data_IF_419199808427
#
_entry.id   IF_419199808427
#
_cell.length_a   1.000
_cell.length_b   1.000
_cell.length_c   1.000
_cell.angle_alpha   90.00
_cell.angle_beta   90.00
_cell.angle_gamma   90.00
#
_symmetry.space_group_name_H-M   'P 1'
#
loop_
_entity.id
_entity.type
_entity.pdbx_description
1 polymer ?
#
# COMPACT_ATOMS: atom_id res chain seq x y z
N UNK A 1 -27.71 -13.56 -12.95
CA UNK A 1 -27.34 -13.21 -11.54
C UNK A 1 -27.47 -12.05 -10.79
N UNK A 2 -28.94 -11.37 -10.17
CA UNK A 2 -29.34 -10.30 -10.76
C UNK A 2 -28.65 -9.11 -9.54
N UNK A 3 -28.46 -8.01 -9.87
CA UNK A 3 -27.74 -6.43 -9.57
C UNK A 3 -28.62 -6.67 -8.05
N UNK A 4 -30.07 -6.58 -8.32
CA UNK A 4 -30.80 -6.61 -7.05
C UNK A 4 -30.61 -7.47 -5.77
N UNK A 5 -29.91 -8.67 -6.05
CA UNK A 5 -29.43 -9.50 -4.60
C UNK A 5 -28.48 -8.94 -4.51
N UNK A 6 -26.90 -8.33 -5.61
CA UNK A 6 -26.00 -7.71 -5.33
C UNK A 6 -26.38 -6.78 -4.24
N UNK A 7 -27.35 -5.86 -4.54
CA UNK A 7 -27.95 -4.39 -3.60
C UNK A 7 -28.33 -4.85 -2.37
N UNK A 8 -29.18 -5.76 -2.37
CA UNK A 8 -29.63 -6.12 -0.66
C UNK A 8 -28.58 -7.03 -0.07
N UNK A 9 -27.46 -7.72 -0.75
CA UNK A 9 -26.32 -8.11 0.10
C UNK A 9 -25.56 -7.39 0.50
N UNK A 10 -24.98 -6.00 0.01
CA UNK A 10 -24.28 -5.30 0.18
C UNK A 10 -25.44 -4.18 0.95
N UNK A 11 -26.60 -4.00 1.14
CA UNK A 11 -27.48 -2.88 1.86
C UNK A 11 -26.55 -3.80 3.75
N UNK A 12 -27.27 -5.35 3.53
CA UNK A 12 -27.08 -6.26 4.60
C UNK A 12 -25.39 -5.94 5.73
N UNK A 13 -24.52 -6.47 4.47
CA UNK A 13 -23.53 -6.12 5.14
C UNK A 13 -23.32 -4.95 5.80
N UNK A 14 -23.06 -3.58 5.50
CA UNK A 14 -23.33 -2.67 5.94
C UNK A 14 -24.34 -2.20 7.45
N UNK A 15 -25.19 -3.39 7.65
CA UNK A 15 -25.85 -3.45 8.72
C UNK A 15 -25.75 -4.32 9.83
N UNK A 16 -24.44 -4.81 9.58
CA UNK A 16 -23.91 -6.11 10.80
C UNK A 16 -23.35 -4.76 11.97
N UNK A 17 -23.64 -5.76 13.08
CA UNK A 17 -22.87 -5.21 14.41
C UNK A 17 -21.42 -5.26 14.84
N UNK A 18 -20.57 -4.42 13.70
CA UNK A 18 -19.31 -4.29 13.92
C UNK A 18 -18.71 -4.15 15.39
N UNK A 19 -19.39 -4.11 16.69
CA UNK A 19 -18.79 -4.27 17.96
C UNK A 19 -18.96 -5.32 18.41
N UNK A 20 -19.08 -6.53 17.64
CA UNK A 20 -18.72 -7.56 17.60
C UNK A 20 -17.41 -7.93 16.95
N UNK A 21 -16.74 -8.91 18.14
CA UNK A 21 -15.36 -9.44 17.48
C UNK A 21 -15.26 -10.64 16.45
N UNK A 22 -16.33 -11.11 16.78
CA UNK A 22 -16.55 -12.23 15.50
C UNK A 22 -16.91 -11.47 13.85
N UNK A 23 -17.29 -10.10 14.00
CA UNK A 23 -17.88 -9.36 12.98
C UNK A 23 -16.79 -9.08 12.42
N UNK A 24 -15.59 -8.53 13.08
CA UNK A 24 -14.42 -8.05 13.04
C UNK A 24 -13.58 -8.56 12.37
N UNK A 25 -13.48 -10.08 12.85
CA UNK A 25 -12.75 -11.45 12.73
C UNK A 25 -13.25 -11.48 11.50
N UNK A 26 -14.47 -12.04 11.11
CA UNK A 26 -14.83 -12.48 9.71
C UNK A 26 -14.33 -11.32 8.71
N UNK A 27 -14.75 -10.13 8.38
CA UNK A 27 -13.99 -9.18 7.67
C UNK A 27 -12.67 -9.28 7.49
N UNK A 28 -11.77 -9.09 8.20
CA UNK A 28 -10.33 -9.42 8.01
C UNK A 28 -10.19 -10.76 7.21
N UNK A 29 -10.65 -11.38 7.92
CA UNK A 29 -10.61 -12.75 7.36
C UNK A 29 -11.02 -12.88 5.50
N UNK A 30 -12.46 -12.46 5.38
CA UNK A 30 -12.69 -11.92 4.21
C UNK A 30 -12.17 -11.20 3.27
N UNK A 31 -11.26 -10.04 3.44
CA UNK A 31 -10.17 -9.51 3.13
C UNK A 31 -9.07 -10.52 3.00
N UNK A 32 -8.46 -10.59 3.70
CA UNK A 32 -7.08 -11.58 3.39
C UNK A 32 -7.79 -12.71 2.27
N UNK A 33 -8.55 -12.95 2.18
CA UNK A 33 -9.00 -14.60 1.30
C UNK A 33 -9.33 -13.66 0.02
N UNK A 34 -10.01 -12.37 0.30
CA UNK A 34 -10.75 -11.78 -1.21
C UNK A 34 -9.01 -11.06 -2.06
N UNK A 35 -7.97 -10.86 -1.27
CA UNK A 35 -7.06 -10.47 -2.40
C UNK A 35 -5.94 -11.57 -2.18
N UNK A 36 -5.94 -12.56 -1.44
CA UNK A 36 -5.36 -13.67 -2.05
C UNK A 36 -5.91 -14.21 -3.73
N UNK A 37 -7.30 -14.09 -3.36
CA UNK A 37 -8.24 -14.69 -5.19
C UNK A 37 -7.89 -13.76 -6.03
N UNK A 38 -7.71 -12.24 -5.62
CA UNK A 38 -7.33 -11.33 -6.34
C UNK A 38 -5.89 -11.53 -6.83
N UNK A 39 -4.90 -11.91 -5.82
CA UNK A 39 -3.52 -12.29 -6.41
C UNK A 39 -3.12 -13.42 -7.22
N UNK A 40 -4.20 -14.83 -6.71
CA UNK A 40 -4.08 -15.85 -7.87
C UNK A 40 -4.71 -15.64 -9.21
N UNK A 41 -5.96 -15.05 -9.38
CA UNK A 41 -6.96 -14.56 -10.20
C UNK A 41 -5.37 -13.43 -11.36
N UNK A 42 -4.92 -12.18 -10.90
CA UNK A 42 -3.78 -12.22 -11.24
C UNK A 42 -3.25 -12.95 -11.98
N UNK A 43 -2.24 -13.86 -11.63
CA UNK A 43 -1.28 -14.37 -11.75
C UNK A 43 -1.89 -15.90 -13.28
N UNK A 44 -3.10 -15.88 -12.83
CA UNK A 44 -3.93 -16.93 -14.02
C UNK A 44 -4.15 -16.07 -15.01
N UNK A 45 -4.74 -14.57 -15.24
CA UNK A 45 -5.08 -14.69 -16.35
C UNK A 45 -3.47 -13.45 -17.22
N UNK A 46 -3.01 -13.48 -16.36
CA UNK A 46 -1.37 -12.86 -16.50
C UNK A 46 -0.71 -13.81 -17.71
N UNK A 47 -0.90 -15.59 -16.91
CA UNK A 47 -0.45 -16.51 -17.68
C UNK A 47 -1.09 -16.52 -19.49
N UNK A 48 -2.16 -16.21 -19.42
CA UNK A 48 -3.35 -16.54 -20.81
C UNK A 48 -3.08 -15.39 -21.36
N UNK A 49 -2.81 -14.23 -20.96
CA UNK A 49 -2.78 -13.52 -21.77
C UNK A 49 -1.31 -12.42 -22.17
N UNK A 50 -0.63 -12.46 -21.67
CA UNK A 50 0.78 -11.89 -21.67
C UNK A 50 1.60 -12.61 -21.72
N UNK A 51 2.49 -12.74 -23.12
CA UNK A 51 3.18 -13.09 -23.61
C UNK A 51 4.41 -13.05 -22.99
N UNK A 52 4.92 -11.95 -22.50
CA UNK A 52 6.22 -11.04 -21.68
C UNK A 52 6.18 -11.64 -19.77
N UNK A 53 4.72 -11.79 -19.31
CA UNK A 53 4.37 -12.22 -18.17
C UNK A 53 5.21 -13.76 -18.27
N UNK A 54 4.89 -14.29 -18.87
CA UNK A 54 5.48 -15.89 -19.05
C UNK A 54 6.79 -16.24 -19.01
N UNK A 55 7.62 -15.13 -19.57
CA UNK A 55 8.66 -15.48 -19.65
C UNK A 55 9.15 -14.95 -18.53
N UNK A 56 8.61 -13.87 -17.10
CA UNK A 56 9.02 -13.60 -15.97
C UNK A 56 9.69 -14.78 -14.74
N UNK A 57 10.58 -14.42 -14.48
CA UNK A 57 11.62 -15.05 -13.25
C UNK A 57 10.10 -15.52 -12.62
N UNK A 58 9.86 -16.41 -11.66
CA UNK A 58 9.02 -16.71 -10.24
C UNK A 58 9.50 -15.59 -9.30
N UNK A 59 9.77 -14.92 -9.17
CA UNK A 59 10.34 -13.78 -8.23
C UNK A 59 9.50 -12.88 -9.24
N UNK A 60 9.83 -12.40 -10.31
CA UNK A 60 9.17 -11.25 -10.84
C UNK A 60 7.79 -11.29 -11.20
N UNK A 61 6.91 -12.54 -11.52
CA UNK A 61 6.35 -13.33 -11.46
C UNK A 61 4.95 -12.80 -10.24
N UNK A 62 5.73 -13.28 -8.73
CA UNK A 62 5.32 -12.80 -7.80
C UNK A 62 4.66 -11.27 -7.47
N UNK A 63 5.86 -11.00 -7.54
CA UNK A 63 6.27 -9.04 -7.54
C UNK A 63 5.48 -8.19 -8.56
N UNK A 64 4.87 -8.73 -9.73
CA UNK A 64 4.09 -8.50 -10.79
C UNK A 64 2.03 -8.72 -10.25
N UNK A 65 2.46 -10.05 -9.27
CA UNK A 65 1.00 -9.93 -9.31
C UNK A 65 0.08 -9.22 -7.60
N UNK A 66 1.34 -9.32 -7.28
CA UNK A 66 1.18 -8.34 -5.61
C UNK A 66 1.21 -6.82 -6.00
N UNK A 67 1.56 -6.76 -7.30
CA UNK A 67 1.26 -4.97 -7.61
C UNK A 67 0.31 -4.69 -7.88
N UNK A 68 -0.82 -5.66 -8.77
CA UNK A 68 -1.89 -5.54 -9.10
C UNK A 68 -2.87 -5.67 -8.48
N UNK A 69 -2.22 -6.49 -6.91
CA UNK A 69 -3.09 -6.50 -5.88
C UNK A 69 -3.01 -5.29 -5.12
N UNK A 70 -1.80 -4.95 -4.96
CA UNK A 70 -1.64 -3.33 -4.44
C UNK A 70 -2.43 -2.16 -5.00
N UNK A 71 -2.73 -2.24 -6.21
CA UNK A 71 -3.06 -1.58 -7.20
C UNK A 71 -4.46 -1.32 -7.09
N UNK A 72 -5.46 -2.51 -6.62
CA UNK A 72 -6.33 -1.86 -6.36
C UNK A 72 -6.87 -1.53 -5.11
N UNK A 73 -6.13 -2.17 -4.37
CA UNK A 73 -6.41 -1.88 -2.27
C UNK A 73 -6.10 -0.07 -2.60
N UNK A 74 -5.12 0.31 -3.21
CA UNK A 74 -4.82 1.67 -3.52
C UNK A 74 -6.10 2.67 -4.27
N UNK A 75 -6.66 2.04 -5.32
CA UNK A 75 -7.92 2.49 -5.60
C UNK A 75 -8.75 2.81 -4.80
N UNK A 76 -9.21 1.82 -3.75
CA UNK A 76 -10.13 1.20 -2.79
C UNK A 76 -10.15 2.38 -1.97
N UNK A 77 -8.48 2.22 -1.08
CA UNK A 77 -8.26 3.29 -0.36
C UNK A 77 -8.69 4.60 -0.68
N UNK A 78 -8.03 5.44 -2.32
CA UNK A 78 -8.13 6.09 -2.30
C UNK A 78 -9.65 6.92 -2.34
N UNK A 79 -10.69 5.95 -2.73
CA UNK A 79 -11.72 6.68 -2.53
C UNK A 79 -12.65 6.43 -1.17
N UNK A 80 -12.50 5.75 -0.39
CA UNK A 80 -12.72 5.85 0.56
C UNK A 80 -12.31 7.11 1.36
N UNK A 81 -11.07 7.09 1.40
CA UNK A 81 -10.26 8.61 1.64
C UNK A 81 -10.56 10.04 1.06
N UNK A 82 -10.65 9.74 0.47
CA UNK A 82 -11.20 11.09 -0.32
C UNK A 82 -12.83 11.24 -0.02
N UNK A 83 -13.63 10.42 0.11
CA UNK A 83 -15.22 10.24 0.57
C UNK A 83 -14.90 11.09 2.26
N UNK A 84 -14.17 10.42 2.95
CA UNK A 84 -14.29 11.02 4.53
C UNK A 84 -13.59 12.19 4.41
N UNK A 85 -12.72 12.11 3.57
CA UNK A 85 -11.88 13.81 3.25
C UNK A 85 -12.98 15.00 3.12
N UNK A 86 -13.59 14.36 2.02
CA UNK A 86 -13.86 15.78 1.45
C UNK A 86 -15.68 15.84 1.38
N UNK A 87 -16.41 15.01 1.82
CA UNK A 87 -17.81 14.69 1.16
C UNK A 87 -18.77 13.99 2.53
N UNK A 88 -17.84 12.90 3.29
CA UNK A 88 -19.09 12.35 4.51
C UNK A 88 -18.91 13.59 5.37
N UNK A 89 -20.42 14.18 5.90
CA UNK A 89 -20.85 14.98 7.23
C UNK A 89 -20.62 14.55 8.26
N UNK A 90 -20.14 13.20 8.84
CA UNK A 90 -20.33 12.73 10.36
C UNK A 90 -18.83 12.79 10.02
N UNK A 91 -17.85 12.57 9.83
CA UNK A 91 -16.44 12.75 9.37
C UNK A 91 -16.02 14.23 9.23
N UNK A 92 -16.26 14.94 8.86
CA UNK A 92 -16.31 16.60 9.18
C UNK A 92 -17.15 16.87 10.15
N UNK A 93 -17.73 16.85 10.92
CA UNK A 93 -18.27 16.86 12.27
C UNK A 93 -17.23 16.73 13.48
N UNK A 94 -16.97 15.71 12.84
CA UNK A 94 -15.79 15.27 14.10
C UNK A 94 -14.88 14.20 13.58
N UNK A 95 -13.67 14.62 13.97
CA UNK A 95 -12.24 13.65 13.14
C UNK A 95 -11.45 12.40 14.21
N UNK A 96 -12.11 13.02 15.69
CA UNK A 96 -11.17 11.90 16.62
C UNK A 96 -12.60 10.58 16.97
N UNK A 97 -13.91 10.89 16.93
CA UNK A 97 -14.74 10.05 17.41
C UNK A 97 -15.31 9.61 16.34
N UNK A 98 -15.42 10.05 15.30
CA UNK A 98 -16.83 9.44 14.42
C UNK A 98 -16.52 8.24 13.92
N UNK A 99 -17.48 7.43 13.53
CA UNK A 99 -17.49 5.82 12.88
C UNK A 99 -18.72 6.20 12.23
N UNK A 100 -18.37 5.42 10.71
CA UNK A 100 -19.05 5.24 10.06
C UNK A 100 -19.54 3.60 9.71
N UNK A 101 -20.27 2.88 9.29
CA UNK A 101 -20.53 1.55 8.72
C UNK A 101 -20.01 1.33 7.68
N UNK A 102 -19.79 1.90 6.87
CA UNK A 102 -18.98 2.17 5.61
C UNK A 102 -17.64 1.99 5.96
N UNK A 103 -17.34 2.78 6.71
CA UNK A 103 -15.96 2.89 7.38
C UNK A 103 -15.20 1.81 7.76
N UNK A 104 -16.23 1.37 8.96
CA UNK A 104 -15.90 -0.41 9.54
C UNK A 104 -15.39 -1.36 7.91
N UNK A 105 -16.07 -1.45 7.58
CA UNK A 105 -16.26 -2.41 6.30
C UNK A 105 -14.61 -2.18 5.75
N UNK A 106 -14.38 -0.72 5.07
CA UNK A 106 -13.29 -0.39 4.47
C UNK A 106 -12.15 -0.38 5.37
N UNK A 107 -12.11 -0.60 6.29
CA UNK A 107 -10.94 -0.29 7.22
C UNK A 107 -10.48 -1.91 7.85
N UNK A 108 -11.55 -3.01 7.83
CA UNK A 108 -10.88 -4.20 8.31
C UNK A 108 -11.24 -5.00 7.13
N UNK A 109 -11.33 -4.72 5.80
CA UNK A 109 -11.10 -5.49 4.37
C UNK A 109 -9.60 -5.17 3.97
N UNK A 110 -9.04 -3.93 4.25
CA UNK A 110 -8.17 -3.01 4.39
C UNK A 110 -7.16 -4.07 5.22
N UNK A 111 -7.25 -4.21 6.47
CA UNK A 111 -6.28 -5.04 7.20
C UNK A 111 -5.80 -5.93 7.42
N UNK A 112 -7.37 -6.78 6.62
CA UNK A 112 -7.29 -8.36 5.93
C UNK A 112 -6.16 -8.47 4.55
N UNK A 113 -6.73 -7.42 3.64
CA UNK A 113 -5.20 -7.22 2.79
C UNK A 113 -4.05 -7.08 3.38
N UNK A 114 -3.66 -6.19 4.24
CA UNK A 114 -1.80 -5.71 4.82
C UNK A 114 -1.74 -6.78 5.63
N UNK A 115 -2.59 -7.58 6.34
CA UNK A 115 -2.33 -8.86 6.47
C UNK A 115 -1.88 -9.95 5.23
N UNK A 116 -2.35 -10.26 4.58
CA UNK A 116 -2.03 -10.69 3.52
C UNK A 116 -0.68 -10.27 2.45
N UNK A 117 -0.29 -9.35 2.61
CA UNK A 117 0.71 -8.54 2.24
C UNK A 117 1.84 -8.80 2.99
N UNK A 118 1.46 -8.54 3.96
CA UNK A 118 2.96 -9.21 5.29
C UNK A 118 3.30 -10.60 4.99
N UNK A 119 2.34 -11.21 4.66
CA UNK A 119 2.71 -12.95 4.64
C UNK A 119 3.42 -12.79 3.19
N UNK A 120 3.18 -12.33 2.37
CA UNK A 120 3.93 -12.12 0.91
C UNK A 120 5.15 -11.90 1.39
N UNK A 121 5.32 -10.67 2.00
CA UNK A 121 6.45 -9.62 1.60
C UNK A 121 7.78 -11.18 2.47
N UNK A 122 6.97 -10.65 3.84
CA UNK A 122 7.99 -11.97 4.44
C UNK A 122 8.58 -13.51 3.81
N UNK A 123 7.52 -14.00 3.08
CA UNK A 123 7.36 -15.13 2.15
C UNK A 123 8.49 -15.03 1.31
N UNK A 124 8.20 -13.61 0.65
CA UNK A 124 8.94 -14.09 -0.20
C UNK A 124 10.54 -12.88 -0.04
N UNK A 125 11.02 -12.37 1.30
CA UNK A 125 11.76 -11.98 1.71
C UNK A 125 13.00 -13.63 1.79
N UNK A 126 12.02 -14.65 2.74
CA UNK A 126 12.71 -15.73 2.88
C UNK A 126 13.16 -16.77 1.77
N UNK A 127 12.41 -16.63 0.68
CA UNK A 127 12.66 -17.59 -0.29
C UNK A 127 13.00 -17.04 -1.43
N UNK A 128 13.37 -15.80 -1.97
CA UNK A 128 14.25 -15.05 -2.65
C UNK A 128 15.50 -14.63 -2.66
N UNK A 129 15.31 -14.69 -0.74
CA UNK A 129 16.91 -14.29 -0.06
C UNK A 129 16.68 -12.27 -0.53
N UNK A 130 15.53 -11.73 -0.39
CA UNK A 130 15.56 -10.17 0.07
C UNK A 130 15.64 -9.99 1.23
N UNK A 131 15.31 -8.54 1.00
CA UNK A 131 15.27 -7.69 2.34
C UNK A 131 15.20 -6.21 2.09
N UNK A 132 13.99 -5.74 2.14
CA UNK A 132 13.46 -4.19 1.82
C UNK A 132 12.70 -4.11 3.21
N UNK A 133 13.73 -3.42 4.07
CA UNK A 133 13.27 -2.98 5.23
C UNK A 133 12.38 -2.14 5.28
N UNK A 134 12.39 -0.69 4.16
CA UNK A 134 11.40 0.24 4.44
C UNK A 134 9.91 -0.49 4.18
N UNK A 135 10.22 -1.30 2.88
CA UNK A 135 8.62 -1.91 2.66
C UNK A 135 8.48 -3.01 4.52
N UNK A 136 9.09 -3.45 4.64
CA UNK A 136 8.41 -3.83 6.38
C UNK A 136 8.08 -3.10 7.02
N UNK A 137 8.88 -2.39 7.41
CA UNK A 137 8.80 -1.27 8.46
C UNK A 137 7.43 -0.15 7.84
N UNK A 138 7.07 0.27 6.60
CA UNK A 138 5.94 0.85 6.10
C UNK A 138 4.97 -0.20 6.79
N UNK A 139 4.51 -1.15 6.50
CA UNK A 139 3.86 -2.56 6.62
C UNK A 139 3.44 -3.08 7.82
N UNK A 140 4.93 -3.06 8.52
CA UNK A 140 4.55 -3.11 9.99
C UNK A 140 3.56 -1.92 10.67
N UNK A 141 4.65 -0.88 10.43
CA UNK A 141 3.04 0.23 11.00
C UNK A 141 1.53 0.41 10.32
N UNK A 142 1.39 -0.06 9.13
CA UNK A 142 0.29 0.14 8.56
C UNK A 142 -0.95 -0.92 9.13
N UNK A 143 -0.27 -2.22 9.24
CA UNK A 143 -0.61 -3.42 9.84
C UNK A 143 -1.10 -3.03 11.53
N UNK A 144 -0.24 -2.11 12.55
CA UNK A 144 -0.30 -2.19 13.73
C UNK A 144 -1.26 -1.32 13.95
N UNK A 145 -0.99 -0.19 12.80
CA UNK A 145 -2.07 1.39 12.69
C UNK A 145 -4.01 0.75 12.77
N UNK A 146 -4.21 -0.17 11.69
CA UNK A 146 -5.85 -0.81 11.34
C UNK A 146 -5.47 -1.97 12.83
N UNK A 147 -4.69 -2.61 12.95
CA UNK A 147 -4.81 -3.58 13.78
C UNK A 147 -5.51 -3.18 15.73
N UNK A 148 -5.18 -1.70 15.87
CA UNK A 148 -5.62 -1.24 17.01
C UNK A 148 -7.40 -1.02 16.75
N UNK A 149 -7.56 -0.80 14.99
CA UNK A 149 -9.35 -0.58 14.97
C UNK A 149 -10.19 -2.01 15.37
N UNK A 150 -9.08 -3.31 14.92
CA UNK A 150 -9.82 -4.39 15.25
C UNK A 150 -10.00 -4.43 16.71
N UNK A 151 -8.96 -4.24 17.97
CA UNK A 151 -9.27 -3.62 19.18
C UNK A 151 -10.20 -3.05 19.74
N UNK A 152 -10.05 -1.64 19.18
CA UNK A 152 -10.81 0.03 19.70
C UNK A 152 -11.49 -0.16 19.28
N UNK A 153 -12.57 -0.62 19.26
CA UNK A 153 -14.21 -0.26 18.99
C UNK A 153 -14.36 1.87 19.18
N UNK A 154 -13.89 1.84 20.62
CA UNK A 154 -14.14 3.59 20.60
C UNK A 154 -13.41 4.45 19.39
N UNK A 155 -12.62 4.06 18.47
CA UNK A 155 -11.26 4.62 18.16
C UNK A 155 -12.26 5.71 16.70
N UNK A 156 -11.83 6.84 16.70
CA UNK A 156 -12.62 6.95 15.12
C UNK A 156 -12.11 6.65 14.32
N UNK A 157 -12.59 6.76 13.11
CA UNK A 157 -12.03 6.04 11.99
C UNK A 157 -11.63 6.89 10.46
N UNK A 158 -11.77 8.30 10.95
CA UNK A 158 -11.22 9.28 10.22
C UNK A 158 -9.47 9.60 9.88
N UNK A 159 -8.68 9.09 11.11
CA UNK A 159 -7.41 9.11 11.16
C UNK A 159 -6.85 7.94 9.94
N UNK A 160 -7.34 6.49 10.43
CA UNK A 160 -7.23 5.28 9.98
C UNK A 160 -7.48 5.13 8.11
N UNK A 161 -8.84 6.45 8.12
CA UNK A 161 -9.08 6.53 6.63
C UNK A 161 -7.97 7.74 5.87
N UNK A 162 -7.02 8.47 6.59
CA UNK A 162 -6.18 9.41 5.61
C UNK A 162 -5.20 8.04 5.94
N UNK A 163 -5.11 7.59 6.78
CA UNK A 163 -3.74 6.89 6.73
C UNK A 163 -3.93 5.78 5.32
N UNK A 164 -4.75 5.01 4.85
CA UNK A 164 -5.37 4.62 3.51
C UNK A 164 -5.03 5.52 2.47
N UNK A 165 -5.64 6.93 2.39
CA UNK A 165 -5.87 7.93 1.33
C UNK A 165 -4.39 7.79 0.66
N UNK A 166 -2.98 7.73 2.17
CA UNK A 166 -1.33 7.96 1.81
C UNK A 166 -1.30 6.67 0.74
N UNK A 167 -2.06 6.04 0.87
CA UNK A 167 -1.86 5.13 -0.84
C UNK A 167 -2.49 5.10 -1.69
N UNK A 168 -2.45 6.97 -1.84
CA UNK A 168 -2.58 7.06 -3.39
C UNK A 168 -1.77 6.97 -4.37
N UNK A 169 -0.09 7.13 -3.83
CA UNK A 169 0.42 7.06 -5.17
C UNK A 169 1.17 5.43 -5.84
N UNK A 170 0.18 4.48 -4.60
CA UNK A 170 0.37 3.47 -4.70
C UNK A 170 -0.21 2.64 -6.30
N UNK A 171 -1.44 3.44 -6.83
CA UNK A 171 -1.70 3.27 -7.95
C UNK A 171 -0.76 2.88 -9.56
N UNK A 172 -0.15 4.20 -9.02
CA UNK A 172 0.91 4.65 -10.39
C UNK A 172 2.25 4.01 -9.64
N UNK A 173 2.87 3.35 -8.50
CA UNK A 173 4.25 2.89 -8.59
C UNK A 173 3.69 1.50 -9.15
N UNK A 174 2.11 0.83 -8.93
CA UNK A 174 2.01 -0.46 -9.54
C UNK A 174 1.87 -0.42 -10.93
N UNK A 175 1.49 0.21 -11.98
CA UNK A 175 1.53 0.83 -12.92
C UNK A 175 2.66 0.84 -13.61
N UNK A 176 3.62 1.70 -13.05
CA UNK A 176 5.16 1.77 -13.21
C UNK A 176 5.96 0.46 -13.36
N UNK A 177 6.02 0.05 -12.58
CA UNK A 177 6.34 -1.95 -11.96
C UNK A 177 5.79 -2.09 -13.34
N UNK A 178 4.54 -2.37 -13.98
CA UNK A 178 4.06 -3.23 -14.58
C UNK A 178 4.56 -2.83 -16.11
N UNK A 179 4.57 -1.56 -16.10
CA UNK A 179 5.07 -1.21 -17.58
C UNK A 179 6.44 -1.16 -17.86
N UNK A 180 7.16 -1.00 -17.21
CA UNK A 180 8.85 -1.57 -17.26
C UNK A 180 8.72 -2.94 -17.16
N UNK A 181 8.04 -3.76 -16.71
CA UNK A 181 8.55 -5.56 -16.98
C UNK A 181 7.88 -5.97 -18.53
N UNK A 182 6.82 -4.49 -18.47
CA UNK A 182 6.22 -5.02 -20.43
C UNK A 182 6.95 -4.50 -21.46
N UNK A 183 8.27 -3.35 -21.00
CA UNK A 183 8.45 -2.72 -22.15
C UNK A 183 8.48 -1.48 -22.63
N UNK A 184 7.09 -1.00 -21.79
CA UNK A 184 6.88 0.19 -22.14
C UNK A 184 7.23 1.45 -21.34
N UNK A 185 8.48 1.69 -21.04
CA UNK A 185 8.98 2.32 -20.23
C UNK A 185 8.98 3.64 -21.46
N UNK A 186 9.17 3.21 -21.88
CA UNK A 186 9.36 4.97 -22.92
C UNK A 186 8.40 5.83 -23.60
N UNK A 187 7.02 4.75 -23.16
CA UNK A 187 5.72 5.52 -23.80
C UNK A 187 5.61 6.18 -23.42
N UNK A 188 4.51 7.26 -23.66
CA UNK A 188 3.75 8.72 -23.37
C UNK A 188 2.74 7.92 -22.32
N UNK A 189 2.44 6.74 -22.28
CA UNK A 189 1.62 6.38 -20.87
C UNK A 189 2.87 6.26 -19.72
N UNK A 190 3.61 5.62 -20.17
CA UNK A 190 5.11 5.62 -18.77
C UNK A 190 5.44 6.98 -18.13
N UNK A 191 5.27 8.10 -19.13
CA UNK A 191 5.38 10.21 -18.97
C UNK A 191 4.13 10.10 -18.40
N UNK A 192 3.39 10.07 -18.22
CA UNK A 192 2.07 10.55 -17.83
C UNK A 192 2.02 9.90 -16.10
N UNK A 193 1.92 8.41 -16.28
CA UNK A 193 2.16 8.12 -15.19
C UNK A 193 2.71 8.41 -13.94
N UNK A 194 4.70 8.84 -14.37
CA UNK A 194 5.46 9.44 -13.74
C UNK A 194 4.98 10.78 -13.10
N UNK A 195 4.80 11.43 -14.36
CA UNK A 195 3.79 12.76 -13.37
C UNK A 195 2.93 12.44 -12.31
N UNK A 196 2.04 11.79 -12.41
CA UNK A 196 0.68 11.61 -11.56
C UNK A 196 1.21 11.03 -10.66
N UNK A 197 2.63 10.18 -10.09
CA UNK A 197 2.97 9.43 -9.55
C UNK A 197 3.88 10.23 -8.41
N UNK A 198 4.36 11.21 -8.98
CA UNK A 198 5.48 12.49 -8.08
C UNK A 198 4.01 13.07 -7.59
N UNK A 199 3.25 13.83 -8.24
CA UNK A 199 2.09 14.53 -7.78
C UNK A 199 1.67 13.80 -6.87
N UNK A 200 1.08 12.43 -6.63
CA UNK A 200 0.32 11.82 -5.54
C UNK A 200 1.77 12.06 -4.14
N UNK A 201 3.06 11.80 -4.77
CA UNK A 201 3.78 11.54 -3.81
C UNK A 201 3.82 12.73 -2.50
N UNK A 202 3.83 14.12 -3.53
CA UNK A 202 3.34 15.54 -3.08
C UNK A 202 2.02 15.62 -2.08
N UNK A 203 1.52 15.27 -2.79
CA UNK A 203 -0.07 15.15 -2.19
C UNK A 203 0.13 14.18 -0.43
N UNK A 204 0.47 12.84 -0.76
CA UNK A 204 1.18 12.33 0.47
C UNK A 204 1.41 12.85 1.55
N UNK A 205 2.08 14.40 1.68
CA UNK A 205 3.20 14.78 2.21
C UNK A 205 2.06 15.96 3.02
N UNK A 206 1.20 16.75 2.17
CA UNK A 206 -0.13 17.37 2.12
C UNK A 206 -1.11 16.79 3.64
N UNK A 207 -1.15 15.30 2.54
CA UNK A 207 -2.15 15.19 3.76
C UNK A 207 -1.27 14.61 5.44
N UNK A 208 -0.03 13.95 5.05
CA UNK A 208 0.46 13.70 6.86
C UNK A 208 0.86 15.11 7.41
N UNK A 209 0.81 16.05 6.61
CA UNK A 209 0.82 17.41 7.60
C UNK A 209 -0.76 17.75 8.35
N UNK A 210 -1.67 17.72 7.65
CA UNK A 210 -2.95 17.22 7.87
C UNK A 210 -3.40 16.50 8.97
N UNK A 211 -2.99 15.13 9.18
CA UNK A 211 -3.42 14.09 9.83
C UNK A 211 -2.57 14.85 11.42
N UNK A 212 -1.44 15.38 10.81
CA UNK A 212 -0.47 16.11 12.25
C UNK A 212 -1.38 16.92 13.15
N UNK A 213 -2.19 18.01 12.22
CA UNK A 213 -2.77 19.06 12.45
C UNK A 213 -4.02 19.09 13.20
N UNK A 214 -4.74 17.50 12.78
CA UNK A 214 -6.37 16.93 13.16
C UNK A 214 -5.84 16.58 14.32
N UNK A 215 -4.16 15.77 14.83
CA UNK A 215 -4.15 15.15 15.94
C UNK A 215 -3.67 16.20 17.09
N UNK A 216 -2.65 17.17 16.55
CA UNK A 216 -2.75 18.39 17.45
C UNK A 216 -3.53 19.36 17.92
N UNK A 217 -4.87 19.72 16.69
CA UNK A 217 -6.13 20.52 17.39
C UNK A 217 -6.32 19.63 18.16
N UNK A 218 -6.96 17.91 18.70
CA UNK A 218 -7.93 17.81 19.12
C UNK A 218 -7.06 16.65 20.15
N UNK A 219 -6.10 16.95 20.72
CA UNK A 219 -4.70 16.24 21.16
C UNK A 219 -5.26 15.65 22.61
N UNK A 220 -6.25 16.22 23.77
CA UNK A 220 -6.62 15.41 24.06
C UNK A 220 -7.74 14.16 24.10
N UNK A 221 -8.50 14.48 23.27
CA UNK A 221 -10.03 13.28 22.60
C UNK A 221 -8.86 12.51 22.15
N UNK A 222 -7.87 12.61 21.23
CA UNK A 222 -6.89 11.59 20.45
C UNK A 222 -6.37 11.13 21.29
N UNK A 223 -5.44 11.32 22.70
CA UNK A 223 -4.89 10.86 23.70
C UNK A 223 -5.98 9.72 24.46
N UNK A 224 -6.86 10.06 24.55
CA UNK A 224 -7.91 9.22 25.53
C UNK A 224 -8.71 8.53 24.38
N UNK A 225 -9.01 8.44 23.09
CA UNK A 225 -9.61 7.73 21.94
C UNK A 225 -8.72 6.47 21.58
N UNK A 226 -7.37 7.05 20.77
CA UNK A 226 -6.46 6.05 20.69
C UNK A 226 -6.36 4.71 21.61
N UNK A 227 -6.12 5.22 22.88
CA UNK A 227 -5.53 4.42 23.85
C UNK A 227 -3.77 3.74 23.93
N UNK A 228 -3.23 3.33 24.98
CA UNK A 228 -2.20 3.82 24.37
C UNK A 228 -1.08 2.80 23.63
N UNK A 229 -1.71 1.73 23.56
CA UNK A 229 -0.31 0.58 22.27
C UNK A 229 -0.67 1.66 20.83
N UNK A 230 -2.12 1.82 20.49
CA UNK A 230 -2.60 2.47 19.34
C UNK A 230 -2.02 3.44 19.20
N UNK A 231 -2.00 4.57 20.05
CA UNK A 231 -1.53 5.39 20.62
C UNK A 231 0.13 5.50 19.82
N UNK A 232 1.27 4.86 20.58
CA UNK A 232 2.64 4.61 20.36
C UNK A 232 2.49 3.48 18.94
N UNK A 233 1.97 3.23 18.49
CA UNK A 233 2.39 2.63 17.05
C UNK A 233 1.68 3.66 16.35
N UNK A 234 0.48 4.53 16.06
CA UNK A 234 0.22 4.95 15.52
C UNK A 234 1.33 6.86 15.39
N UNK A 235 2.04 7.02 16.26
CA UNK A 235 2.78 8.04 16.37
C UNK A 235 3.85 8.03 15.64
N UNK A 236 4.04 6.87 15.74
CA UNK A 236 5.78 6.18 15.97
C UNK A 236 5.72 6.12 14.31
N UNK A 237 4.08 5.49 13.91
CA UNK A 237 4.77 5.78 12.21
C UNK A 237 4.20 7.23 11.43
N UNK A 238 3.60 8.06 12.20
CA UNK A 238 3.30 8.64 11.41
C UNK A 238 4.50 9.71 10.97
N UNK A 239 5.87 9.50 12.54
CA UNK A 239 6.73 9.86 12.50
C UNK A 239 7.70 9.49 11.49
N UNK A 240 7.39 8.45 11.30
CA UNK A 240 8.89 7.05 10.67
C UNK A 240 8.17 8.07 8.93
N UNK A 241 6.75 8.22 8.35
CA UNK A 241 6.38 8.14 7.41
C UNK A 241 6.41 9.79 7.06
N UNK A 242 6.93 10.66 7.75
CA UNK A 242 7.16 11.92 7.94
C UNK A 242 8.53 12.59 7.46
N UNK A 243 9.34 11.72 8.39
CA UNK A 243 11.04 12.30 8.50
C UNK A 243 11.24 11.09 7.61
N UNK A 244 10.87 9.96 7.60
CA UNK A 244 11.85 9.14 6.84
C UNK A 244 11.49 8.13 5.49
N UNK A 245 10.22 7.78 5.51
CA UNK A 245 9.59 7.17 4.09
C UNK A 245 9.13 8.07 3.63
N UNK A 246 8.42 8.98 3.74
CA UNK A 246 8.04 9.84 2.29
C UNK A 246 9.21 11.05 1.92
N UNK A 247 10.06 10.97 2.38
CA UNK A 247 11.20 12.36 1.88
C UNK A 247 11.82 11.52 0.90
N UNK A 248 12.47 9.89 1.48
CA UNK A 248 12.84 9.08 0.76
C UNK A 248 12.14 8.64 -0.90
N UNK A 249 11.27 8.11 -0.29
CA UNK A 249 10.18 7.83 -1.44
C UNK A 249 9.70 8.86 -2.57
N UNK A 250 9.85 10.36 -2.01
CA UNK A 250 9.78 11.28 -2.97
C UNK A 250 11.34 11.67 -3.74
N UNK A 251 12.28 11.35 -3.35
CA UNK A 251 13.75 11.50 -3.60
C UNK A 251 13.62 10.30 -4.81
N UNK A 252 12.96 9.30 -4.57
CA UNK A 252 13.67 8.10 -5.37
C UNK A 252 12.14 8.25 -6.20
N UNK A 253 11.13 8.76 -6.44
CA UNK A 253 10.18 9.14 -7.75
C UNK A 253 10.77 10.20 -8.24
N UNK A 254 11.49 10.88 -7.92
CA UNK A 254 11.66 11.98 -8.93
C UNK A 254 12.69 11.69 -9.56
N UNK A 255 13.55 10.70 -9.38
CA UNK A 255 14.80 10.55 -9.96
C UNK A 255 14.51 9.41 -10.94
N UNK A 256 12.99 8.41 -10.41
CA UNK A 256 12.23 7.91 -12.36
C UNK A 256 12.02 8.62 -13.40
N UNK A 257 11.87 9.97 -12.89
CA UNK A 257 10.92 11.43 -13.93
C UNK A 257 12.14 11.06 -15.14
N UNK A 258 13.49 11.00 -14.32
CA UNK A 258 14.57 11.03 -15.53
C UNK A 258 15.13 10.25 -15.39
N UNK A 259 15.12 9.15 -15.22
CA UNK A 259 15.70 8.06 -15.76
C UNK A 259 14.44 6.71 -15.48
N UNK A 260 14.09 5.75 -16.31
CA UNK A 260 13.82 4.28 -15.88
C UNK A 260 14.76 3.61 -15.38
N UNK A 261 14.86 3.78 -13.69
CA UNK A 261 16.14 2.79 -13.41
C UNK A 261 15.24 1.98 -12.57
N UNK A 262 15.41 0.51 -12.21
CA UNK A 262 14.96 -0.36 -11.35
C UNK A 262 15.68 -0.14 -9.93
N UNK A 263 15.02 0.23 -9.08
CA UNK A 263 15.66 0.18 -7.80
C UNK A 263 15.33 -0.84 -7.11
N UNK A 264 14.24 -1.42 -7.03
CA UNK A 264 14.22 -2.93 -6.23
C UNK A 264 14.93 -3.58 -5.92
N UNK A 265 15.39 -3.48 -4.89
CA UNK A 265 16.93 -4.65 -4.38
C UNK A 265 17.99 -4.25 -4.62
N UNK A 266 18.13 -2.50 -4.80
CA UNK A 266 19.19 -2.36 -5.14
C UNK A 266 20.35 -1.85 -3.88
N UNK A 267 19.34 -2.21 -2.89
CA UNK A 267 20.47 -1.86 -1.60
C UNK A 267 21.33 -2.90 -1.30
N UNK A 268 21.29 -4.45 -1.38
CA UNK A 268 21.74 -5.13 -1.37
C UNK A 268 22.84 -5.34 -2.23
N UNK A 269 22.64 -5.68 -3.84
CA UNK A 269 23.64 -5.82 -4.89
C UNK A 269 24.87 -4.69 -4.35
N UNK A 270 24.73 -2.70 -3.86
CA UNK A 270 25.26 -2.61 -3.73
C UNK A 270 26.37 -2.45 -2.13
N UNK A 271 25.72 -3.47 -1.30
CA UNK A 271 26.17 -3.18 0.00
C UNK A 271 27.32 -4.81 0.19
N UNK A 272 26.72 -5.97 -0.32
CA UNK A 272 27.26 -7.25 -0.67
C UNK A 272 27.07 -7.86 -1.89
N UNK A 273 26.77 -7.18 -3.09
CA UNK A 273 27.54 -7.52 -4.52
C UNK A 273 28.93 -6.95 -4.77
N UNK A 274 29.58 -6.69 -4.41
CA UNK A 274 31.07 -5.35 -4.04
C UNK A 274 31.66 -7.29 -3.65
N UNK A 275 31.41 -8.45 -4.60
CA UNK A 275 32.66 -9.29 -4.71
C UNK A 275 32.67 -10.35 -5.93
N UNK A 276 33.51 -9.81 -6.82
CA UNK A 276 33.45 -9.97 -8.12
C UNK A 276 33.59 -8.76 -9.40
N UNK A 277 34.75 -8.46 -8.51
CA UNK A 277 35.49 -7.57 -9.53
C UNK A 277 36.04 -8.80 -10.44
N UNK A 278 35.58 -9.03 -11.61
CA UNK A 278 36.33 -9.86 -12.22
C UNK A 278 37.25 -9.21 -13.39
N UNK A 279 38.36 -9.32 -13.54
CA UNK A 279 39.41 -8.80 -14.27
C UNK A 279 39.22 -9.10 -15.12
N UNK A 280 38.60 -8.50 -16.46
CA UNK A 280 38.32 -8.49 -17.49
C UNK A 280 38.44 -7.27 -18.52
N UNK A 281 39.57 -6.62 -18.01
CA UNK A 281 40.28 -5.38 -19.30
C UNK A 281 41.72 -5.83 -19.18
N UNK A 282 42.10 -6.76 -19.89
CA UNK A 282 43.18 -6.61 -20.69
C UNK A 282 43.71 -7.23 -21.79
N UNK A 283 43.60 -6.46 -22.82
CA UNK A 283 44.10 -6.87 -24.26
C UNK A 283 43.39 -7.32 -25.39
N UNK A 284 42.91 -7.04 -26.20
CA UNK A 284 42.84 -7.05 -27.19
C UNK A 284 44.48 -6.26 -27.74
N UNK A 285 44.98 -6.80 -28.73
CA UNK A 285 46.30 -6.74 -29.06
C UNK A 285 46.36 -6.98 -30.50
N UNK A 286 45.76 -6.26 -31.75
CA UNK A 286 45.79 -6.52 -32.87
C UNK A 286 47.48 -6.63 -32.89
N UNK A 287 47.98 -7.39 -33.94
CA UNK A 287 49.11 -7.34 -34.80
C UNK A 287 49.19 -8.66 -35.89
N UNK A 288 49.19 -8.40 -37.11
CA UNK A 288 49.47 -9.18 -38.25
C UNK A 288 48.98 -10.51 -38.74
#
# INVERSE_FOLDING_TARGET
MNLAYAGETLSVIFDWDYVLWEVRLKLVTAGFFIYLGVFLLAHWLASWISASYRTLSGKDKVFSNIAITRGLLGIQSCVAGLWALLIDPVFQADKVYSQQKWSWFHCLIASGFILFENVVVHVSNIVFRTCDVFLVVHHLFAFGGLLGLIINIKSGHYLPLMGLLLEMSTPSICMYWLLLRTGYANTLLWKANQWVLIHMQHCRMVLIYHMWWVCISNWNDVVENLGLPHFIVFFMGLSTLTLILNPYWIYRSTQRLFGPVDWNFSFFTAVFGSSGKLNSETFEKKRI
#
